data_IF_449853084172
#
_entry.id   IF_449853084172
#
_cell.length_a   1.000
_cell.length_b   1.000
_cell.length_c   1.000
_cell.angle_alpha   90.00
_cell.angle_beta   90.00
_cell.angle_gamma   90.00
#
_symmetry.space_group_name_H-M   'P 1'
#
loop_
_entity.id
_entity.type
_entity.pdbx_description
1 polymer ?
#
# COMPACT_ATOMS: atom_id res chain seq x y z
N UNK A 1 11.23 46.64 -3.04
CA UNK A 1 10.40 45.53 -3.64
C UNK A 1 9.85 44.30 -2.84
N UNK A 2 9.16 44.27 -2.19
CA UNK A 2 8.75 42.95 -1.63
C UNK A 2 8.56 41.90 -2.27
N UNK A 3 9.53 40.89 -2.43
CA UNK A 3 8.88 39.23 -2.55
C UNK A 3 8.19 38.65 -2.08
N UNK A 4 6.85 38.32 -2.98
CA UNK A 4 5.73 37.67 -2.54
C UNK A 4 5.59 36.67 -2.96
N UNK A 5 6.57 35.37 -1.21
CA UNK A 5 6.16 33.94 -1.99
C UNK A 5 4.35 33.48 -1.75
N UNK A 6 4.44 33.12 -3.19
CA UNK A 6 3.16 32.20 -3.14
C UNK A 6 3.37 31.13 -2.61
N UNK A 7 2.89 30.53 -1.57
CA UNK A 7 3.06 29.37 -0.66
C UNK A 7 1.19 27.97 -1.49
N UNK A 8 1.93 27.31 -2.16
CA UNK A 8 1.55 26.04 -2.56
C UNK A 8 0.80 25.82 -2.12
N UNK A 9 -0.26 25.30 -1.54
CA UNK A 9 -1.65 24.85 -0.65
C UNK A 9 -1.30 23.08 -1.18
N UNK A 10 -0.86 22.21 -0.28
CA UNK A 10 -1.03 20.84 -0.46
C UNK A 10 -2.34 20.62 -1.08
N UNK A 11 -2.77 20.14 -1.99
CA UNK A 11 -3.82 19.46 -2.54
C UNK A 11 -4.24 17.88 -2.50
N UNK A 12 -3.15 17.23 -1.64
CA UNK A 12 -3.24 16.04 -1.41
C UNK A 12 -2.40 15.97 -0.44
N UNK A 13 -2.77 14.79 0.71
CA UNK A 13 -1.87 14.25 1.92
C UNK A 13 -2.58 12.75 2.20
N UNK A 14 -1.73 12.02 2.79
CA UNK A 14 -2.32 10.15 2.58
C UNK A 14 -1.17 9.56 3.32
N UNK A 15 -1.68 8.88 4.42
CA UNK A 15 -0.94 7.99 5.52
C UNK A 15 -0.66 6.26 4.49
N UNK A 16 0.06 6.22 4.46
CA UNK A 16 0.43 4.85 4.13
C UNK A 16 0.05 3.71 4.66
N UNK A 17 0.04 2.96 4.33
CA UNK A 17 -1.08 1.29 5.37
C UNK A 17 0.10 0.85 6.47
N UNK A 18 1.22 1.81 6.70
CA UNK A 18 1.99 1.15 8.42
C UNK A 18 1.57 2.83 8.86
N UNK A 19 2.30 2.58 9.86
CA UNK A 19 2.13 3.71 11.36
C UNK A 19 3.65 4.57 10.52
N UNK A 20 4.36 5.64 10.19
CA UNK A 20 5.37 6.49 9.92
C UNK A 20 5.96 6.42 11.28
N UNK A 21 5.87 6.28 12.71
CA UNK A 21 6.99 5.94 13.20
C UNK A 21 7.29 4.57 13.34
N UNK A 22 8.50 4.17 13.51
CA UNK A 22 9.02 2.76 13.47
C UNK A 22 9.04 2.51 15.11
N UNK A 23 7.77 1.63 15.98
CA UNK A 23 8.77 1.07 16.99
C UNK A 23 9.31 -0.02 16.96
N UNK A 24 10.53 0.21 17.65
CA UNK A 24 11.73 -0.71 17.30
C UNK A 24 11.24 -1.39 18.53
N UNK A 25 10.33 -2.95 18.07
CA UNK A 25 9.87 -3.72 19.03
C UNK A 25 10.77 -4.75 18.84
N UNK A 26 11.33 -6.03 19.96
CA UNK A 26 12.09 -6.73 19.77
C UNK A 26 11.08 -7.92 19.03
N UNK A 27 11.58 -8.48 17.50
CA UNK A 27 11.19 -9.31 16.66
C UNK A 27 10.83 -10.43 17.63
N UNK A 28 11.61 -11.20 18.76
CA UNK A 28 11.65 -11.95 19.42
C UNK A 28 10.42 -12.18 20.68
N UNK A 29 9.87 -11.25 20.79
CA UNK A 29 8.80 -10.71 21.76
C UNK A 29 7.18 -10.26 20.89
N UNK A 30 7.34 -9.87 19.77
CA UNK A 30 6.34 -9.33 19.04
C UNK A 30 5.59 -10.95 18.63
N UNK A 31 4.46 -10.82 17.84
CA UNK A 31 3.51 -11.99 17.32
C UNK A 31 2.77 -10.97 16.23
N UNK A 32 3.60 -10.48 15.25
CA UNK A 32 2.56 -9.69 13.94
C UNK A 32 1.50 -10.72 13.41
N UNK A 33 0.55 -10.75 12.94
CA UNK A 33 -0.47 -11.34 12.38
C UNK A 33 -0.03 -11.28 10.68
N UNK A 34 0.17 -12.15 10.56
CA UNK A 34 -0.23 -12.52 8.85
C UNK A 34 -1.23 -11.76 8.01
N UNK A 35 -0.91 -11.03 7.08
CA UNK A 35 -2.18 -10.22 6.37
C UNK A 35 -1.77 -9.19 5.81
N UNK A 36 -2.97 -8.98 4.22
CA UNK A 36 -2.76 -7.66 3.74
C UNK A 36 -3.65 -6.85 3.52
N UNK A 37 -3.04 -5.34 3.81
CA UNK A 37 -4.05 -4.32 3.74
C UNK A 37 -4.26 -3.98 2.02
N UNK A 38 -5.04 -3.87 1.90
CA UNK A 38 -5.00 -3.89 0.24
C UNK A 38 -5.74 -2.17 -0.14
N UNK A 39 -5.40 -1.39 -0.40
CA UNK A 39 -5.83 -0.19 -0.88
C UNK A 39 -7.03 -0.14 -1.78
N UNK A 40 -7.89 -0.18 -2.01
CA UNK A 40 -8.94 0.08 -3.53
C UNK A 40 -10.30 1.40 -3.20
N UNK A 41 -9.43 2.21 -3.97
CA UNK A 41 -10.38 4.05 -3.94
C UNK A 41 -10.33 4.37 -2.82
N UNK A 42 -11.32 4.61 -2.06
CA UNK A 42 -11.12 5.64 -1.06
C UNK A 42 -11.29 4.50 -0.01
N UNK A 43 -10.95 2.80 0.17
CA UNK A 43 -11.19 2.31 0.98
C UNK A 43 -9.74 1.37 1.38
N UNK A 44 -9.84 0.97 2.74
CA UNK A 44 -8.64 -0.34 2.79
C UNK A 44 -9.48 -2.00 3.32
N UNK A 45 -9.25 -2.80 2.21
CA UNK A 45 -9.55 -4.28 2.81
C UNK A 45 -8.28 -4.60 3.47
N UNK A 46 -8.98 -5.41 4.44
CA UNK A 46 -7.63 -5.95 5.65
C UNK A 46 -8.46 -7.60 5.26
N UNK A 47 -7.77 -8.28 5.05
CA UNK A 47 -6.96 -10.14 5.03
C UNK A 47 -6.33 -10.04 5.57
N UNK A 48 -6.49 -10.97 6.56
CA UNK A 48 -5.75 -11.09 8.13
C UNK A 48 -6.21 -12.59 8.33
N UNK A 49 -4.89 -12.91 9.18
CA UNK A 49 -4.31 -14.66 9.48
C UNK A 49 -4.58 -14.00 10.86
N UNK A 50 -3.22 -15.31 11.94
CA UNK A 50 -3.30 -15.03 12.87
C UNK A 50 -1.81 -14.59 13.32
N UNK A 51 -1.29 -14.74 14.49
CA UNK A 51 -0.19 -14.38 14.82
C UNK A 51 1.01 -15.53 13.93
N UNK A 52 2.01 -15.14 13.62
CA UNK A 52 3.14 -15.88 12.77
C UNK A 52 3.68 -16.46 13.62
N UNK A 53 3.96 -16.35 14.69
CA UNK A 53 4.71 -17.17 15.22
C UNK A 53 3.98 -18.70 16.17
N UNK A 54 2.55 -18.70 15.47
CA UNK A 54 1.55 -20.05 15.68
C UNK A 54 1.72 -20.48 14.82
N UNK A 55 1.23 -19.74 13.67
CA UNK A 55 0.92 -20.66 12.51
C UNK A 55 2.31 -20.01 10.99
N UNK A 56 2.91 -19.56 11.28
CA UNK A 56 4.13 -19.04 10.27
C UNK A 56 3.68 -18.30 8.79
N UNK A 57 3.89 -17.99 8.24
CA UNK A 57 3.57 -17.53 6.62
C UNK A 57 2.99 -18.44 6.32
N UNK A 58 2.70 -19.79 6.06
CA UNK A 58 1.77 -20.50 5.28
C UNK A 58 0.50 -19.99 4.91
N UNK A 59 -0.03 -19.57 5.90
CA UNK A 59 -1.22 -19.13 5.87
C UNK A 59 -1.34 -17.31 5.06
N UNK A 60 -0.22 -17.12 4.28
CA UNK A 60 -0.29 -16.07 3.09
C UNK A 60 -0.96 -17.23 1.90
N UNK A 61 -0.83 -17.90 1.79
CA UNK A 61 -1.41 -18.98 0.38
C UNK A 61 -3.11 -18.23 0.26
N UNK A 62 -3.77 -18.67 1.90
CA UNK A 62 -4.69 -18.63 1.75
C UNK A 62 -5.80 -17.08 1.73
N UNK A 63 -4.80 -16.08 2.52
CA UNK A 63 -4.69 -15.00 2.42
C UNK A 63 -4.56 -13.83 0.93
N UNK A 64 -3.01 -14.61 0.58
CA UNK A 64 -3.79 -14.35 -0.76
C UNK A 64 -4.44 -14.49 -1.66
N UNK A 65 -4.82 -15.58 -1.78
CA UNK A 65 -6.13 -16.36 -2.71
C UNK A 65 -7.28 -15.40 -2.03
N UNK A 66 -7.66 -15.11 -1.09
CA UNK A 66 -8.61 -14.48 -0.92
C UNK A 66 -9.01 -13.11 -1.15
N UNK A 67 -7.26 -12.48 -1.22
CA UNK A 67 -7.23 -11.11 -2.11
C UNK A 67 -7.70 -11.23 -3.44
N UNK A 68 -7.28 -12.50 -4.28
CA UNK A 68 -6.88 -12.19 -5.78
C UNK A 68 -8.57 -12.91 -6.53
N UNK A 69 -9.09 -13.48 -5.22
CA UNK A 69 -10.72 -14.05 -5.20
C UNK A 69 -11.68 -12.48 -5.09
N UNK A 70 -11.52 -11.85 -4.43
CA UNK A 70 -12.46 -10.71 -4.14
C UNK A 70 -11.85 -9.58 -5.22
N UNK A 71 -13.64 -8.70 -5.43
CA UNK A 71 -13.50 -7.90 -6.24
C UNK A 71 -12.80 -6.88 -6.73
N UNK A 72 -12.11 -6.73 -4.95
CA UNK A 72 -11.26 -5.38 -5.03
C UNK A 72 -9.90 -5.57 -6.20
N UNK A 73 -9.44 -6.72 -6.58
CA UNK A 73 -8.16 -7.18 -6.98
C UNK A 73 -8.18 -6.27 -8.03
N UNK A 74 -6.39 -5.48 -8.24
CA UNK A 74 -7.08 -4.88 -9.67
C UNK A 74 -5.94 -5.53 -10.51
N UNK A 75 -5.37 -7.07 -10.58
CA UNK A 75 -4.60 -7.73 -11.27
C UNK A 75 -3.08 -7.82 -11.11
N UNK A 76 -2.86 -8.75 -11.40
CA UNK A 76 -1.59 -9.14 -10.90
C UNK A 76 -0.30 -8.17 -11.67
N UNK A 77 -1.01 -7.83 -13.11
CA UNK A 77 -0.34 -6.07 -13.98
C UNK A 77 -0.11 -5.04 -13.21
N UNK A 78 -0.78 -4.69 -12.00
CA UNK A 78 -1.12 -3.76 -11.39
C UNK A 78 -0.14 -2.73 -11.30
N UNK A 79 0.80 -3.83 -10.22
CA UNK A 79 1.69 -3.21 -9.25
C UNK A 79 2.60 -4.50 -9.06
N UNK A 80 3.82 -4.17 -8.26
CA UNK A 80 4.59 -5.18 -7.87
C UNK A 80 4.15 -6.21 -6.93
N UNK A 81 3.53 -5.47 -5.71
CA UNK A 81 2.52 -5.99 -5.00
C UNK A 81 1.81 -6.71 -5.28
N UNK A 82 0.89 -6.30 -6.41
CA UNK A 82 -0.01 -7.71 -6.84
C UNK A 82 0.33 -8.80 -7.62
N UNK A 83 1.47 -8.93 -8.31
CA UNK A 83 2.18 -9.61 -8.53
C UNK A 83 2.41 -10.72 -7.84
N UNK A 84 3.78 -10.03 -6.65
CA UNK A 84 3.48 -10.63 -5.53
C UNK A 84 2.61 -11.59 -4.86
N UNK A 85 1.21 -11.24 -4.48
CA UNK A 85 -0.03 -11.67 -4.06
C UNK A 85 -0.16 -12.48 -4.77
N UNK A 86 -0.53 -12.74 -6.42
CA UNK A 86 -0.57 -13.56 -7.27
C UNK A 86 0.23 -14.53 -7.37
N UNK A 87 1.69 -14.39 -7.36
CA UNK A 87 2.67 -15.45 -7.68
C UNK A 87 2.55 -16.50 -6.10
N UNK A 88 1.89 -15.84 -4.86
CA UNK A 88 1.48 -16.66 -3.72
C UNK A 88 0.47 -17.31 -3.75
N UNK A 89 -1.00 -16.71 -4.38
CA UNK A 89 -1.82 -17.85 -4.48
C UNK A 89 -1.96 -18.80 -5.40
N UNK A 90 -0.82 -18.59 -6.49
CA UNK A 90 -0.80 -19.38 -7.50
C UNK A 90 0.43 -20.19 -7.27
N UNK A 91 0.67 -20.48 -5.78
CA UNK A 91 2.29 -21.17 -5.55
C UNK A 91 3.66 -20.82 -6.23
N UNK A 92 3.76 -20.10 -7.17
CA UNK A 92 4.63 -19.87 -8.22
C UNK A 92 6.03 -19.13 -7.17
N UNK A 93 5.89 -18.32 -6.14
CA UNK A 93 6.72 -18.15 -4.97
C UNK A 93 6.01 -18.10 -4.12
N UNK A 94 7.39 -18.55 -2.96
CA UNK A 94 6.76 -18.88 -1.50
C UNK A 94 6.36 -17.99 -0.45
N UNK A 95 5.35 -18.42 0.92
CA UNK A 95 4.99 -17.29 1.69
C UNK A 95 5.45 -16.37 1.88
N UNK A 96 6.73 -15.95 1.77
CA UNK A 96 7.62 -14.95 1.78
C UNK A 96 7.79 -14.64 3.80
N UNK A 97 7.52 -13.76 3.88
CA UNK A 97 7.93 -12.97 5.42
C UNK A 97 7.86 -11.92 5.77
N UNK A 98 7.54 -11.38 7.18
CA UNK A 98 6.96 -9.75 7.26
C UNK A 98 7.46 -8.68 6.24
N UNK A 99 8.67 -8.77 5.87
CA UNK A 99 9.00 -7.62 4.72
C UNK A 99 8.53 -8.01 3.34
N UNK A 100 8.45 -9.44 3.38
CA UNK A 100 8.14 -9.42 1.74
C UNK A 100 6.44 -8.91 1.48
N UNK A 101 5.46 -8.79 2.73
CA UNK A 101 4.32 -8.47 3.09
C UNK A 101 3.97 -6.94 2.97
N UNK A 102 4.81 -6.27 4.03
CA UNK A 102 4.91 -4.81 4.47
C UNK A 102 5.27 -4.16 2.69
N UNK A 103 6.26 -4.94 1.76
CA UNK A 103 7.02 -4.07 0.61
C UNK A 103 5.61 -4.37 -0.47
N UNK A 104 4.71 -5.79 -0.32
CA UNK A 104 3.82 -5.72 -1.39
C UNK A 104 2.68 -4.66 -1.16
N UNK A 105 2.10 -4.27 0.14
CA UNK A 105 1.51 -3.92 0.64
C UNK A 105 1.60 -2.41 0.43
N UNK A 106 2.81 -1.36 0.98
CA UNK A 106 3.39 -0.80 0.50
C UNK A 106 3.19 -0.47 -0.95
N UNK A 107 3.76 -1.10 -1.17
CA UNK A 107 3.92 -0.75 -2.97
C UNK A 107 2.73 -0.68 -4.23
N UNK A 108 1.71 -1.62 -3.44
CA UNK A 108 0.46 -1.26 -4.36
C UNK A 108 -0.36 -0.50 -3.82
N UNK A 109 -0.06 -0.02 -2.45
CA UNK A 109 -0.98 1.26 -2.43
C UNK A 109 -0.15 2.53 -3.05
N UNK A 110 0.98 2.33 -2.94
CA UNK A 110 2.19 4.07 -3.79
C UNK A 110 1.32 3.92 -5.05
N UNK A 111 1.39 2.38 -5.59
CA UNK A 111 0.29 2.53 -7.11
C UNK A 111 -0.92 3.25 -7.11
N UNK A 112 -1.67 2.75 -6.30
CA UNK A 112 -3.13 3.28 -6.32
C UNK A 112 -3.03 4.56 -6.44
N UNK A 113 -2.51 5.13 -5.55
CA UNK A 113 -2.19 6.77 -4.67
C UNK A 113 -1.66 7.47 -6.08
N UNK A 114 -0.55 6.92 -7.02
CA UNK A 114 0.00 7.60 -8.03
C UNK A 114 -0.91 7.68 -9.09
N UNK A 115 -2.06 6.52 -9.34
CA UNK A 115 -2.73 6.10 -10.44
C UNK A 115 -3.71 7.48 -10.06
N UNK A 116 -4.37 7.61 -9.27
CA UNK A 116 -5.30 8.69 -8.11
C UNK A 116 -5.05 9.90 -8.30
N UNK A 117 -4.17 10.37 -8.28
CA UNK A 117 -3.36 11.64 -8.29
C UNK A 117 -3.23 11.99 -9.90
N UNK A 118 -2.28 11.14 -10.55
CA UNK A 118 -2.69 11.35 -12.41
C UNK A 118 -4.15 11.24 -12.57
N UNK A 119 -4.89 10.66 -11.97
CA UNK A 119 -6.19 11.23 -12.88
C UNK A 119 -6.86 12.56 -12.10
N UNK A 120 -6.32 12.88 -11.24
CA UNK A 120 -7.05 14.40 -10.39
C UNK A 120 -6.76 15.57 -11.79
N UNK A 121 -7.88 16.49 -12.47
CA UNK A 121 -7.61 16.96 -12.88
C UNK A 121 -6.53 18.24 -12.21
N UNK A 122 -5.59 18.71 -13.08
CA UNK A 122 -4.77 20.01 -12.43
C UNK A 122 -4.92 20.73 -12.89
N UNK A 123 -5.01 21.75 -12.26
CA UNK A 123 -5.58 23.40 -12.85
C UNK A 123 -4.42 24.01 -11.65
N UNK A 124 -3.17 24.91 -12.84
CA UNK A 124 -2.31 25.82 -12.60
C UNK A 124 -2.60 26.98 -13.03
N UNK A 125 -2.59 28.17 -12.27
CA UNK A 125 -3.55 29.36 -12.82
C UNK A 125 -1.86 30.19 -12.45
N UNK A 126 -1.47 30.18 -13.41
CA UNK A 126 -0.08 31.59 -13.35
C UNK A 126 -1.00 32.69 -13.96
N UNK A 127 -0.95 34.03 -13.00
CA UNK A 127 -1.76 34.98 -12.21
C UNK A 127 -0.28 36.41 -12.88
N UNK A 128 -0.06 36.50 -14.26
CA UNK A 128 0.88 37.64 -14.69
C UNK A 128 0.33 38.58 -14.17
N UNK A 129 0.66 39.70 -13.27
CA UNK A 129 0.61 41.01 -13.09
C UNK A 129 1.62 41.55 -13.70
N UNK A 130 1.05 42.75 -15.20
CA UNK A 130 1.85 43.05 -15.26
C UNK A 130 2.68 44.30 -15.18
N UNK A 131 3.90 44.90 -15.21
CA UNK A 131 4.13 46.39 -14.50
C UNK A 131 4.59 46.78 -15.97
#
# INVERSE_FOLDING_TARGET
MSNIFFWRKPSFGDYNITHPDFVDLDPRIINVAAGIRYTYDDKFYIFRGVGVKSKGFAQMLNICNDVIKHSCYRGNTFSFGDQEIYNCANQTRSCGNSETWVTAGINHHLTNVSNDISSLPSTSVVHLQNA
#
